data_IF_750658615187
#
_entry.id   IF_750658615187
#
_cell.length_a   1.000
_cell.length_b   1.000
_cell.length_c   1.000
_cell.angle_alpha   90.00
_cell.angle_beta   90.00
_cell.angle_gamma   90.00
#
_symmetry.space_group_name_H-M   'P 1'
#
loop_
_entity.id
_entity.type
_entity.pdbx_description
1 polymer ?
#
# COMPACT_ATOMS: atom_id res chain seq x y z
N UNK A 1 -15.31 -4.33 20.93
CA UNK A 1 -15.60 -5.81 20.01
C UNK A 1 -14.39 -6.27 19.49
N UNK A 2 -13.41 -6.88 19.30
CA UNK A 2 -12.81 -7.39 18.59
C UNK A 2 -13.02 -7.68 17.02
N UNK A 3 -12.57 -7.05 15.83
CA UNK A 3 -13.01 -7.35 14.89
C UNK A 3 -12.60 -9.13 14.40
N UNK A 4 -13.54 -9.83 14.12
CA UNK A 4 -13.40 -11.42 13.60
C UNK A 4 -12.00 -11.26 12.49
N UNK A 5 -11.09 -12.18 12.79
CA UNK A 5 -10.08 -12.43 12.11
C UNK A 5 -10.31 -13.53 10.99
N UNK A 6 -10.27 -13.08 9.67
CA UNK A 6 -10.04 -14.38 9.17
C UNK A 6 -9.73 -14.94 8.61
N UNK A 7 -9.68 -16.93 8.94
CA UNK A 7 -9.40 -18.04 8.25
C UNK A 7 -8.93 -17.40 6.84
N UNK A 8 -7.45 -17.71 6.65
CA UNK A 8 -6.70 -17.75 5.44
C UNK A 8 -6.04 -19.07 5.11
N UNK A 9 -6.30 -19.85 4.48
CA UNK A 9 -5.08 -20.96 4.00
C UNK A 9 -5.16 -20.80 2.54
N UNK A 10 -3.40 -20.63 2.54
CA UNK A 10 -3.03 -20.63 0.99
C UNK A 10 -2.72 -22.10 0.54
N UNK A 11 -3.15 -22.35 -0.73
CA UNK A 11 -2.24 -23.42 -1.60
C UNK A 11 -1.99 -23.55 -2.57
N UNK A 12 -1.14 -24.01 -2.95
CA UNK A 12 -0.47 -24.18 -4.31
C UNK A 12 -0.12 -25.02 -5.38
N UNK A 13 -0.37 -26.56 -4.27
CA UNK A 13 -0.71 -27.41 -4.80
C UNK A 13 -1.96 -28.23 -4.75
N UNK A 14 -2.44 -29.06 -5.25
CA UNK A 14 -3.68 -29.97 -5.26
C UNK A 14 -3.28 -30.54 -3.89
N UNK A 15 -2.34 -31.40 -3.57
CA UNK A 15 -2.06 -31.62 -2.31
C UNK A 15 -2.13 -30.86 -1.06
N UNK A 16 -1.87 -29.24 -1.05
CA UNK A 16 -1.78 -28.50 -0.06
C UNK A 16 -3.23 -28.39 -0.09
N UNK A 17 -4.11 -28.15 -1.07
CA UNK A 17 -5.46 -27.70 -0.69
C UNK A 17 -6.19 -29.03 -0.74
N UNK A 18 -6.17 -30.05 -0.33
CA UNK A 18 -6.78 -31.27 -0.40
C UNK A 18 -6.46 -31.44 1.13
N UNK A 19 -5.61 -30.89 1.60
CA UNK A 19 -5.46 -30.85 3.30
C UNK A 19 -5.95 -29.57 3.81
N UNK A 20 -6.00 -28.59 2.92
CA UNK A 20 -6.80 -27.28 3.61
C UNK A 20 -8.36 -27.59 4.18
N UNK A 21 -8.91 -27.73 2.36
CA UNK A 21 -10.30 -28.62 2.96
C UNK A 21 -10.60 -29.66 4.10
N UNK A 22 -9.58 -30.60 3.90
CA UNK A 22 -10.09 -31.53 4.99
C UNK A 22 -9.82 -30.84 6.48
N UNK A 23 -9.49 -29.63 7.30
CA UNK A 23 -9.58 -29.03 8.02
C UNK A 23 -10.95 -28.01 8.16
N UNK A 24 -11.33 -27.72 6.68
CA UNK A 24 -12.88 -26.78 6.70
C UNK A 24 -13.49 -26.90 7.76
N UNK A 25 -14.44 -28.36 7.54
CA UNK A 25 -15.14 -28.45 8.63
C UNK A 25 -15.09 -27.86 10.13
N UNK A 26 -14.48 -28.47 10.46
CA UNK A 26 -13.76 -28.11 11.99
C UNK A 26 -13.70 -26.29 12.03
N UNK A 27 -13.02 -25.73 10.79
CA UNK A 27 -12.88 -24.55 11.05
C UNK A 27 -14.45 -23.85 10.88
N UNK A 28 -15.12 -23.86 9.82
CA UNK A 28 -16.52 -23.86 10.11
C UNK A 28 -17.38 -24.14 11.17
N UNK A 29 -17.42 -25.11 11.36
CA UNK A 29 -18.43 -25.27 12.91
C UNK A 29 -17.90 -24.64 14.07
N UNK A 30 -16.71 -24.17 14.56
CA UNK A 30 -16.62 -23.26 15.42
C UNK A 30 -16.88 -21.53 14.56
N UNK A 31 -16.68 -21.11 13.49
CA UNK A 31 -16.83 -20.17 12.93
C UNK A 31 -18.43 -19.40 12.94
N UNK A 32 -19.36 -20.58 12.92
CA UNK A 32 -20.42 -20.17 12.92
C UNK A 32 -21.27 -20.71 14.25
N UNK A 33 -20.39 -21.27 14.85
CA UNK A 33 -20.54 -20.66 16.56
C UNK A 33 -20.70 -19.87 17.13
N UNK A 34 -19.21 -19.10 17.20
CA UNK A 34 -18.94 -17.95 16.94
C UNK A 34 -19.08 -16.74 16.47
N UNK A 35 -19.73 -16.83 15.34
CA UNK A 35 -20.08 -15.55 14.72
C UNK A 35 -21.51 -15.81 13.57
N UNK A 36 -22.26 -17.03 13.92
CA UNK A 36 -23.33 -17.17 13.32
C UNK A 36 -23.20 -17.53 11.55
N UNK A 37 -23.48 -16.61 11.02
CA UNK A 37 -23.04 -16.82 9.81
C UNK A 37 -21.67 -16.45 9.06
N UNK A 38 -21.55 -17.48 8.48
CA UNK A 38 -20.03 -17.28 7.54
C UNK A 38 -19.96 -17.52 6.39
N UNK A 39 -18.80 -16.64 5.17
CA UNK A 39 -18.24 -17.01 3.75
C UNK A 39 -17.50 -17.89 3.57
N UNK A 40 -17.56 -18.52 3.12
CA UNK A 40 -16.34 -19.39 2.18
C UNK A 40 -15.86 -19.10 0.96
N UNK A 41 -14.87 -18.20 0.80
CA UNK A 41 -14.46 -17.68 -0.21
C UNK A 41 -12.94 -18.58 -0.92
N UNK A 42 -13.21 -18.59 -2.29
CA UNK A 42 -11.72 -19.19 -3.55
C UNK A 42 -11.65 -18.15 -3.79
N UNK A 43 -10.35 -17.48 -4.02
CA UNK A 43 -9.75 -16.53 -4.42
C UNK A 43 -8.19 -16.93 -5.06
N UNK A 44 -7.82 -15.89 -6.47
CA UNK A 44 -6.77 -16.04 -6.51
C UNK A 44 -5.88 -15.72 -5.39
N UNK A 45 -4.12 -16.07 -5.30
CA UNK A 45 -3.80 -15.70 -3.95
C UNK A 45 -3.27 -14.27 -4.07
N UNK A 46 -3.69 -13.51 -3.22
CA UNK A 46 -3.18 -12.22 -2.99
C UNK A 46 -1.76 -11.62 -2.42
N UNK A 47 -0.57 -11.61 -2.52
CA UNK A 47 0.52 -11.39 -1.42
C UNK A 47 0.28 -10.83 -0.82
N UNK A 48 0.17 -11.09 0.60
CA UNK A 48 0.33 -10.07 1.11
C UNK A 48 1.43 -8.28 1.39
N UNK A 49 1.91 -8.39 0.42
CA UNK A 49 2.84 -7.32 0.21
C UNK A 49 3.03 -5.98 0.21
N UNK A 50 1.34 -5.50 -0.05
CA UNK A 50 1.48 -4.60 -0.57
C UNK A 50 0.67 -3.80 1.16
N UNK A 51 0.37 -4.68 1.68
CA UNK A 51 -0.15 -4.19 3.20
C UNK A 51 1.01 -3.55 3.99
N UNK A 52 2.40 -4.49 4.04
CA UNK A 52 3.41 -3.90 4.81
C UNK A 52 4.15 -2.75 3.80
N UNK A 53 4.32 -2.05 2.43
CA UNK A 53 4.76 -1.11 1.56
C UNK A 53 3.84 -0.46 2.01
N UNK A 54 2.55 -0.63 2.48
CA UNK A 54 1.60 0.87 2.58
C UNK A 54 2.17 1.20 4.13
N UNK A 55 1.94 0.17 5.33
CA UNK A 55 1.92 0.37 6.81
C UNK A 55 3.78 0.86 6.83
N UNK A 56 4.36 0.60 6.01
CA UNK A 56 5.95 1.44 5.95
C UNK A 56 5.94 2.67 5.07
N UNK A 57 5.28 2.94 4.15
CA UNK A 57 4.91 4.42 3.56
C UNK A 57 4.70 5.57 5.00
N UNK A 58 3.55 4.72 5.40
CA UNK A 58 2.50 5.72 6.68
C UNK A 58 3.51 6.01 7.95
N UNK A 59 4.48 4.94 8.13
CA UNK A 59 5.27 5.23 8.82
C UNK A 59 6.26 6.47 9.06
N UNK A 60 6.81 5.88 7.51
CA UNK A 60 8.13 6.92 7.46
C UNK A 60 7.16 8.86 7.21
N UNK A 61 6.37 8.81 6.73
CA UNK A 61 5.32 9.72 6.11
C UNK A 61 5.32 10.46 7.88
N UNK A 62 4.74 9.55 8.85
CA UNK A 62 4.41 10.20 10.17
C UNK A 62 5.62 10.69 11.48
N UNK A 63 6.78 9.66 10.94
CA UNK A 63 8.26 10.07 11.70
C UNK A 63 8.59 11.54 10.65
N UNK A 64 8.44 11.72 9.04
CA UNK A 64 9.00 13.22 8.91
C UNK A 64 8.17 13.81 9.26
N UNK A 65 6.41 14.40 9.23
CA UNK A 65 5.72 14.72 10.26
C UNK A 65 6.27 15.19 11.74
N UNK A 66 6.56 14.32 12.70
CA UNK A 66 7.08 14.35 13.92
C UNK A 66 8.38 15.22 13.89
N UNK A 67 9.34 15.19 13.02
CA UNK A 67 10.65 15.62 12.90
C UNK A 67 10.49 17.09 11.66
N UNK A 68 9.77 17.13 10.90
CA UNK A 68 9.61 18.44 10.10
C UNK A 68 8.81 19.47 10.27
N UNK A 69 8.12 20.11 9.16
CA UNK A 69 7.41 21.28 9.02
C UNK A 69 5.87 20.82 8.74
N UNK A 70 5.65 19.72 8.27
CA UNK A 70 4.42 19.79 7.48
C UNK A 70 3.67 18.32 8.41
N UNK A 71 2.57 18.19 8.20
CA UNK A 71 1.79 16.91 8.50
C UNK A 71 2.33 15.81 7.57
N UNK A 72 2.16 14.69 8.35
CA UNK A 72 2.05 13.61 8.20
C UNK A 72 1.55 13.33 6.41
N UNK A 73 0.28 13.90 6.49
CA UNK A 73 -0.61 13.78 4.76
C UNK A 73 -0.01 14.38 4.21
N UNK A 74 0.10 15.80 4.36
CA UNK A 74 1.38 16.63 3.83
C UNK A 74 2.83 15.93 3.10
N UNK A 75 3.26 15.49 3.72
CA UNK A 75 4.45 14.52 3.00
C UNK A 75 4.11 13.02 2.40
N UNK A 76 2.66 12.68 2.69
CA UNK A 76 2.35 11.42 1.70
C UNK A 76 2.07 12.24 0.76
N UNK A 77 1.11 13.51 0.39
CA UNK A 77 0.67 13.98 -0.90
C UNK A 77 2.51 14.32 -1.35
N UNK A 78 3.29 15.03 -0.82
CA UNK A 78 4.35 15.34 -1.58
C UNK A 78 5.09 14.55 -1.94
N UNK A 79 5.28 13.30 -1.25
CA UNK A 79 6.00 11.61 -1.87
C UNK A 79 4.87 11.58 -3.02
N UNK A 80 3.59 11.48 -3.43
CA UNK A 80 3.12 10.71 -4.33
C UNK A 80 3.19 11.52 -5.65
N UNK A 81 3.13 13.19 -5.58
CA UNK A 81 3.69 13.82 -6.30
C UNK A 81 4.53 13.83 -7.05
N UNK A 82 5.83 13.75 -6.36
CA UNK A 82 7.00 13.87 -7.00
C UNK A 82 7.77 12.67 -6.95
N UNK A 83 7.33 11.70 -6.36
CA UNK A 83 7.90 10.16 -6.99
C UNK A 83 6.79 8.73 -7.32
N UNK A 84 5.69 9.26 -7.05
CA UNK A 84 4.35 8.13 -7.40
C UNK A 84 3.85 8.68 -8.82
N UNK A 85 3.72 9.77 -9.50
CA UNK A 85 3.19 10.28 -10.14
C UNK A 85 4.24 9.82 -11.67
N UNK A 86 5.27 10.17 -11.07
CA UNK A 86 6.15 9.92 -12.57
C UNK A 86 6.64 8.75 -12.99
N UNK A 87 6.04 7.26 -11.98
CA UNK A 87 6.34 6.17 -12.23
C UNK A 87 5.07 5.83 -12.81
N UNK A 88 3.48 5.91 -12.34
CA UNK A 88 2.43 5.84 -12.89
C UNK A 88 2.17 6.53 -14.45
N UNK A 89 3.04 7.51 -15.06
CA UNK A 89 2.56 8.28 -15.93
C UNK A 89 3.72 7.53 -17.09
N UNK A 90 5.07 6.90 -16.52
CA UNK A 90 5.72 5.93 -17.38
C UNK A 90 5.28 4.61 -17.82
N UNK A 91 4.56 4.07 -16.75
CA UNK A 91 4.16 2.75 -17.22
C UNK A 91 2.64 2.68 -17.70
N UNK A 92 2.29 3.58 -16.87
CA UNK A 92 0.38 3.66 -17.38
C UNK A 92 0.38 4.61 -18.28
N UNK A 93 -0.44 4.05 -19.67
CA UNK A 93 -1.29 5.65 -20.61
C UNK A 93 -2.62 6.09 -19.75
N UNK A 94 -2.94 5.30 -19.37
CA UNK A 94 -4.53 5.55 -18.71
C UNK A 94 -4.29 6.44 -17.81
N UNK A 95 -3.68 6.18 -16.78
CA UNK A 95 -2.78 7.16 -15.88
C UNK A 95 -2.30 8.62 -15.64
N UNK A 96 -1.26 8.80 -17.01
CA UNK A 96 -0.52 9.33 -17.94
C UNK A 96 -2.36 10.59 -18.47
N UNK A 97 -2.81 10.15 -19.53
CA UNK A 97 -4.27 10.71 -19.73
C UNK A 97 -4.98 11.40 -18.65
N UNK A 98 -5.16 10.36 -17.48
CA UNK A 98 -5.98 11.24 -16.48
C UNK A 98 -5.66 12.22 -15.86
N UNK A 99 -4.25 12.14 -15.21
CA UNK A 99 -3.47 12.76 -15.04
C UNK A 99 -3.31 14.33 -15.62
N UNK A 100 -2.68 14.61 -16.78
CA UNK A 100 -2.66 15.28 -17.59
C UNK A 100 -3.83 16.11 -17.80
N UNK A 101 -4.91 15.29 -18.21
CA UNK A 101 -6.37 16.36 -18.46
C UNK A 101 -6.72 17.20 -16.86
N UNK A 102 -6.27 16.33 -15.84
CA UNK A 102 -6.88 16.91 -14.97
C UNK A 102 -5.97 17.72 -13.73
N UNK A 103 -5.09 17.11 -13.79
CA UNK A 103 -4.04 17.71 -12.62
C UNK A 103 -3.31 18.90 -12.95
N UNK A 104 -2.28 17.91 -14.06
CA UNK A 104 -0.94 18.48 -15.08
C UNK A 104 -0.76 19.88 -14.93
N UNK A 105 -2.43 20.78 -15.30
CA UNK A 105 -1.68 21.69 -15.06
C UNK A 105 -2.06 22.77 -14.35
N UNK A 106 -2.58 22.31 -13.56
CA UNK A 106 -2.55 23.12 -11.97
C UNK A 106 -1.51 23.78 -11.07
N UNK A 107 -1.57 24.78 -10.39
CA UNK A 107 -0.63 25.30 -9.41
C UNK A 107 -0.13 23.96 -8.64
N UNK A 108 1.24 24.50 -8.04
CA UNK A 108 1.97 23.24 -7.44
C UNK A 108 1.11 22.53 -5.94
N UNK A 109 0.69 23.77 -5.11
CA UNK A 109 -0.02 23.57 -4.14
C UNK A 109 -1.65 23.31 -4.51
N UNK A 110 -2.16 23.14 -6.16
CA UNK A 110 -3.75 22.57 -6.21
C UNK A 110 -3.11 20.80 -6.00
N UNK A 111 -2.09 20.61 -6.77
CA UNK A 111 -1.72 19.71 -7.00
C UNK A 111 -1.30 18.76 -5.57
N UNK A 112 -0.85 19.46 -4.99
CA UNK A 112 -0.80 18.72 -3.14
C UNK A 112 -2.12 18.25 -3.10
N UNK A 113 -2.63 19.27 -2.93
CA UNK A 113 -4.22 18.88 -2.56
C UNK A 113 -4.93 17.96 -2.72
N UNK A 114 -4.54 17.82 -4.61
CA UNK A 114 -5.24 16.85 -4.51
C UNK A 114 -4.67 15.24 -4.79
N UNK A 115 -3.63 15.25 -4.47
CA UNK A 115 -2.88 14.20 -3.87
C UNK A 115 -3.58 13.83 -2.06
N UNK A 116 -3.71 14.70 -1.38
CA UNK A 116 -4.04 14.49 -0.02
C UNK A 116 -5.58 14.60 0.22
N UNK A 117 -5.73 13.48 1.21
CA UNK A 117 -7.40 13.91 1.67
C UNK A 117 -7.86 15.10 1.63
N UNK A 118 -9.34 14.90 1.81
CA UNK A 118 -10.39 14.07 0.95
C UNK A 118 -10.24 13.62 -0.81
N UNK A 119 -9.42 14.52 -1.43
CA UNK A 119 -9.47 13.86 -2.68
C UNK A 119 -8.70 12.97 -2.84
N UNK A 120 -7.16 12.69 -2.97
CA UNK A 120 -6.89 11.37 -2.37
C UNK A 120 -6.79 10.77 -3.91
N UNK A 121 -6.47 12.03 -4.80
CA UNK A 121 -6.19 11.23 -6.37
C UNK A 121 -5.06 9.53 -6.44
N UNK A 122 -5.84 8.69 -6.97
CA UNK A 122 -5.16 7.25 -7.05
C UNK A 122 -3.57 7.12 -7.62
N UNK A 123 -2.88 7.50 -7.00
CA UNK A 123 -1.52 6.96 -7.57
C UNK A 123 -1.10 5.67 -6.80
N UNK A 124 -0.53 5.57 -5.50
CA UNK A 124 -0.25 4.32 -5.28
C UNK A 124 -0.84 2.95 -5.29
N UNK A 125 -2.14 3.26 -5.23
CA UNK A 125 -3.27 2.00 -5.22
C UNK A 125 -3.39 1.65 -6.34
N UNK A 126 -2.78 1.79 -7.72
CA UNK A 126 -2.73 1.21 -8.81
C UNK A 126 -1.09 0.37 -9.09
N UNK A 127 -0.70 0.49 -8.28
CA UNK A 127 1.25 0.45 -8.55
C UNK A 127 1.34 -1.51 -8.15
N UNK A 128 1.65 -2.02 -9.08
CA UNK A 128 2.51 -3.33 -8.75
C UNK A 128 3.37 -3.18 -8.10
N UNK A 129 3.46 -4.23 -7.65
CA UNK A 129 4.66 -4.38 -6.35
C UNK A 129 6.26 -3.91 -6.84
N UNK A 130 6.27 -4.01 -8.12
CA UNK A 130 7.64 -3.57 -8.48
C UNK A 130 7.74 -1.84 -8.60
N UNK A 131 7.04 -1.27 -8.94
CA UNK A 131 6.51 -0.21 -8.88
C UNK A 131 6.49 0.68 -7.65
N UNK A 132 5.26 -0.16 -6.73
CA UNK A 132 5.55 0.25 -5.37
C UNK A 132 7.14 0.28 -4.33
N UNK A 133 7.80 -1.00 -4.88
CA UNK A 133 9.69 -0.61 -4.32
C UNK A 133 9.72 0.27 -4.87
N UNK A 134 9.76 0.71 -6.37
CA UNK A 134 10.61 1.75 -6.68
C UNK A 134 10.24 3.30 -5.97
N UNK A 135 8.90 3.09 -5.79
CA UNK A 135 8.05 4.42 -4.97
C UNK A 135 9.02 4.48 -3.99
N UNK A 136 8.67 3.53 -3.28
CA UNK A 136 9.76 3.45 -1.61
C UNK A 136 10.46 3.82 -1.35
N UNK A 137 11.81 2.97 -2.42
CA UNK A 137 13.14 3.28 -2.40
C UNK A 137 13.24 4.84 -2.62
N UNK A 138 12.36 5.38 -3.46
CA UNK A 138 12.37 7.49 -3.75
C UNK A 138 12.22 7.92 -2.89
N UNK A 139 11.32 7.48 -2.18
CA UNK A 139 10.72 7.99 -0.77
C UNK A 139 11.87 8.07 0.47
N UNK A 140 12.23 6.85 0.92
CA UNK A 140 13.15 6.43 1.52
C UNK A 140 14.63 7.89 1.22
N UNK A 141 14.69 7.95 -0.09
CA UNK A 141 16.24 8.48 -0.27
C UNK A 141 16.02 9.82 -0.27
N UNK A 142 14.51 10.12 -0.78
CA UNK A 142 14.18 11.58 -0.47
C UNK A 142 14.12 11.97 1.10
N UNK A 143 13.45 11.48 2.11
CA UNK A 143 13.17 12.11 3.18
C UNK A 143 14.66 11.93 4.29
N UNK A 144 15.35 10.48 3.48
CA UNK A 144 16.88 10.41 4.46
C UNK A 144 17.49 11.83 3.65
N UNK A 145 18.05 11.97 2.72
CA UNK A 145 18.47 12.86 1.74
C UNK A 145 17.85 14.25 2.45
N UNK A 146 16.80 14.52 3.24
CA UNK A 146 16.20 15.52 3.60
C UNK A 146 16.77 16.25 5.34
N UNK A 147 17.64 14.56 6.14
CA UNK A 147 17.76 14.99 7.10
C UNK A 147 17.51 14.19 7.90
N UNK A 148 15.55 13.47 7.40
CA UNK A 148 14.70 12.91 8.31
C UNK A 148 15.73 11.34 8.90
N UNK A 149 15.21 11.42 10.26
CA UNK A 149 15.33 9.77 10.78
C UNK A 149 14.31 8.76 10.61
N UNK A 150 14.19 7.92 9.77
CA UNK A 150 13.40 6.92 9.36
C UNK A 150 14.06 5.70 10.08
N UNK A 151 12.60 4.60 10.43
CA UNK A 151 13.04 3.40 10.75
C UNK A 151 13.80 2.77 9.30
N UNK A 152 14.68 1.60 9.68
CA UNK A 152 14.91 0.89 8.64
C UNK A 152 14.01 -0.27 7.90
N UNK A 153 13.85 -0.12 6.92
CA UNK A 153 12.35 -0.95 6.34
C UNK A 153 12.70 -2.26 6.59
N UNK A 154 13.62 -3.08 6.88
CA UNK A 154 14.12 -4.52 6.98
C UNK A 154 13.56 -5.08 5.69
N UNK A 155 13.68 -4.72 4.55
CA UNK A 155 12.41 -5.05 3.14
C UNK A 155 13.96 -5.39 2.04
N UNK A 156 13.77 -6.31 1.91
CA UNK A 156 14.69 -7.23 0.74
C UNK A 156 14.30 -6.01 -0.58
N UNK A 157 15.29 -5.05 -0.93
CA UNK A 157 15.46 -4.21 -2.28
C UNK A 157 14.42 -2.68 -1.61
N UNK A 158 14.26 -2.81 -0.57
CA UNK A 158 13.91 -1.12 -0.47
C UNK A 158 14.90 -0.67 0.91
N UNK A 159 15.13 0.40 0.83
CA UNK A 159 16.84 1.21 1.10
C UNK A 159 17.86 1.67 0.53
N UNK A 160 18.95 2.27 1.40
CA UNK A 160 20.24 2.36 0.51
C UNK A 160 20.99 1.05 -0.01
N UNK A 161 21.36 0.92 -0.78
CA UNK A 161 22.57 -0.19 -1.48
C UNK A 161 23.80 -0.41 -0.20
#
# INVERSE_FOLDING_TARGET
>A
MSKAKAYINTAATLQESMAAIARLPGIVTRAIQDWGRVDIVVRPHEEKRSLDQNRLQRLWCREAGEQGDMTAEEYRGQMKLHHGVPIMRRDSEEFAEKYDRLIKWRPYEEKLEFMQSPFDFPVTRGMNKQQKTEYLNAVYVDLTGRGFRLTDPGLKGIGPD
#
